data_IF_278478297623
#
_entry.id   IF_278478297623
#
_cell.length_a   1.000
_cell.length_b   1.000
_cell.length_c   1.000
_cell.angle_alpha   90.00
_cell.angle_beta   90.00
_cell.angle_gamma   90.00
#
_symmetry.space_group_name_H-M   'P 1'
#
loop_
_entity.id
_entity.type
_entity.pdbx_description
1 polymer ?
#
# COMPACT_ATOMS: atom_id res chain seq x y z
N UNK A 1 19.90 -50.89 45.64
CA UNK A 1 19.73 -49.28 44.58
C UNK A 1 18.78 -49.36 43.85
N UNK A 2 17.42 -49.16 44.09
CA UNK A 2 16.29 -48.79 42.85
C UNK A 2 16.56 -47.62 42.00
N UNK A 3 16.20 -47.58 40.64
CA UNK A 3 16.46 -46.39 39.98
C UNK A 3 15.41 -45.29 40.29
N UNK A 4 15.71 -43.83 40.19
CA UNK A 4 14.10 -43.03 40.07
C UNK A 4 13.94 -42.96 38.76
N UNK A 5 12.12 -43.22 39.17
CA UNK A 5 11.75 -42.64 37.87
C UNK A 5 11.34 -41.13 37.52
N UNK A 6 12.07 -40.31 36.41
CA UNK A 6 11.83 -39.68 36.15
C UNK A 6 10.55 -39.12 35.42
N UNK A 7 9.17 -39.03 35.29
CA UNK A 7 8.25 -38.85 34.65
C UNK A 7 8.12 -37.78 33.82
N UNK A 8 8.75 -37.04 32.93
CA UNK A 8 8.46 -36.25 32.27
C UNK A 8 7.20 -36.24 31.58
N UNK A 9 6.27 -34.91 31.68
CA UNK A 9 5.40 -34.89 31.09
C UNK A 9 5.11 -34.08 29.48
N UNK A 10 5.56 -34.66 28.42
CA UNK A 10 5.06 -34.42 27.32
C UNK A 10 4.12 -33.68 26.83
N UNK A 11 3.44 -32.49 26.58
CA UNK A 11 2.55 -31.95 25.56
C UNK A 11 2.76 -31.82 24.23
N UNK A 12 2.31 -32.92 23.45
CA UNK A 12 2.06 -33.43 21.93
C UNK A 12 1.35 -32.50 21.12
N UNK A 13 2.09 -31.26 20.25
CA UNK A 13 1.15 -31.30 19.00
C UNK A 13 2.61 -31.11 17.99
N UNK A 14 2.47 -31.79 17.48
CA UNK A 14 2.55 -31.42 15.89
C UNK A 14 3.12 -32.32 15.26
N UNK A 15 2.98 -33.12 14.37
CA UNK A 15 3.15 -34.24 12.99
C UNK A 15 4.37 -33.23 12.29
N UNK A 16 5.65 -33.62 11.83
CA UNK A 16 6.33 -33.25 10.82
C UNK A 16 7.21 -34.69 10.83
N UNK A 17 7.35 -34.69 9.33
CA UNK A 17 8.14 -36.41 8.55
C UNK A 17 9.67 -35.79 9.61
N UNK A 18 10.31 -37.59 9.69
CA UNK A 18 11.32 -37.95 9.98
C UNK A 18 12.07 -38.24 8.32
N UNK A 19 13.19 -37.20 8.87
CA UNK A 19 14.22 -37.90 7.53
C UNK A 19 15.55 -38.69 7.91
N UNK A 20 15.54 -39.98 7.37
CA UNK A 20 16.93 -40.38 7.91
C UNK A 20 17.88 -40.53 6.98
N UNK A 21 18.80 -40.21 7.89
CA UNK A 21 20.37 -40.01 7.24
C UNK A 21 21.02 -41.08 7.93
N UNK A 22 21.38 -42.10 6.79
CA UNK A 22 22.81 -43.26 7.93
C UNK A 22 23.47 -43.16 7.54
N UNK A 23 24.38 -42.42 8.71
CA UNK A 23 26.02 -43.04 9.06
C UNK A 23 26.42 -43.63 10.06
N UNK A 24 26.80 -45.16 9.48
CA UNK A 24 27.06 -46.17 10.52
C UNK A 24 25.89 -47.26 10.96
N UNK A 25 26.40 -47.90 11.79
CA UNK A 25 25.13 -48.96 12.42
C UNK A 25 24.78 -48.52 13.47
N UNK A 26 24.34 -46.63 13.77
CA UNK A 26 23.11 -46.50 14.54
C UNK A 26 22.57 -45.44 14.09
N UNK A 27 20.99 -45.10 13.98
CA UNK A 27 20.65 -44.58 13.41
C UNK A 27 20.66 -43.26 14.81
N UNK A 28 20.97 -42.00 13.67
CA UNK A 28 21.34 -40.87 14.35
C UNK A 28 19.97 -39.84 14.44
N UNK A 29 19.08 -39.44 15.21
CA UNK A 29 18.02 -38.77 15.45
C UNK A 29 18.23 -37.37 15.71
N UNK A 30 18.36 -36.26 14.22
CA UNK A 30 18.60 -35.12 14.56
C UNK A 30 17.28 -34.56 14.76
N UNK A 31 17.11 -34.11 16.41
CA UNK A 31 16.19 -33.83 16.66
C UNK A 31 16.34 -31.94 15.95
N UNK A 32 15.28 -31.72 14.60
CA UNK A 32 15.51 -30.12 14.89
C UNK A 32 15.02 -29.42 16.04
N UNK A 33 15.47 -29.20 16.58
CA UNK A 33 15.49 -28.26 18.11
C UNK A 33 14.91 -26.81 16.79
N UNK A 34 13.31 -26.49 16.65
CA UNK A 34 13.01 -24.94 16.94
C UNK A 34 13.35 -24.07 17.47
N UNK A 35 14.39 -23.56 16.66
CA UNK A 35 14.72 -22.29 17.59
C UNK A 35 13.77 -20.92 17.86
N UNK A 36 13.28 -21.03 18.78
CA UNK A 36 12.07 -19.80 19.12
C UNK A 36 13.27 -18.67 18.61
N UNK A 37 12.21 -17.83 17.99
CA UNK A 37 13.02 -16.40 17.35
C UNK A 37 12.71 -16.00 18.30
N UNK A 38 13.85 -14.68 18.90
CA UNK A 38 13.92 -13.89 19.33
C UNK A 38 14.44 -12.82 19.41
N UNK A 39 14.37 -11.26 19.80
CA UNK A 39 14.87 -10.40 19.05
C UNK A 39 16.55 -10.52 19.06
N UNK A 40 17.11 -10.71 19.82
CA UNK A 40 18.69 -10.42 20.24
C UNK A 40 18.94 -11.54 18.56
N UNK A 41 18.30 -12.35 18.52
CA UNK A 41 18.78 -13.94 17.18
C UNK A 41 18.90 -12.72 15.81
N UNK A 42 17.36 -11.79 15.88
CA UNK A 42 16.91 -11.24 14.80
C UNK A 42 18.26 -10.21 14.55
N UNK A 43 17.73 -9.58 15.65
CA UNK A 43 19.12 -8.45 15.81
C UNK A 43 20.57 -8.69 14.71
N UNK A 44 20.67 -9.54 15.35
CA UNK A 44 22.23 -10.10 15.30
C UNK A 44 22.31 -10.97 13.59
N UNK A 45 21.35 -11.39 13.01
CA UNK A 45 21.13 -12.11 11.73
C UNK A 45 21.65 -10.60 10.88
N UNK A 46 20.39 -9.65 11.10
CA UNK A 46 20.36 -8.09 10.11
C UNK A 46 21.61 -8.12 10.66
N UNK A 47 22.61 -7.76 11.23
CA UNK A 47 24.11 -7.14 11.39
C UNK A 47 24.67 -7.66 10.87
N UNK A 48 24.92 -9.03 10.77
CA UNK A 48 25.76 -10.03 9.98
C UNK A 48 25.37 -9.89 8.26
N UNK A 49 24.59 -8.96 7.91
CA UNK A 49 24.02 -9.08 6.34
C UNK A 49 23.45 -10.16 6.51
N UNK A 50 22.98 -11.10 7.09
CA UNK A 50 21.83 -12.31 6.80
C UNK A 50 20.26 -11.45 6.56
N UNK A 51 19.89 -12.08 5.51
CA UNK A 51 18.32 -11.64 4.94
C UNK A 51 17.41 -12.92 6.22
N UNK A 52 16.56 -11.75 7.08
CA UNK A 52 15.41 -13.11 7.50
C UNK A 52 14.59 -13.68 6.64
N UNK A 53 14.50 -15.02 7.03
CA UNK A 53 13.25 -15.47 6.25
C UNK A 53 11.72 -14.88 6.57
N UNK A 54 10.77 -15.37 5.64
CA UNK A 54 9.21 -14.87 5.87
C UNK A 54 8.78 -15.28 7.39
N UNK A 55 9.28 -16.29 7.35
CA UNK A 55 8.77 -16.50 9.54
C UNK A 55 9.37 -15.04 10.53
N UNK A 56 10.64 -15.18 10.31
CA UNK A 56 11.21 -14.49 11.30
C UNK A 56 10.98 -12.84 11.04
N UNK A 57 10.95 -12.83 9.86
CA UNK A 57 10.27 -10.71 9.81
C UNK A 57 8.82 -10.79 9.99
N UNK A 58 8.04 -11.89 9.93
CA UNK A 58 6.67 -11.95 10.31
C UNK A 58 6.16 -11.98 12.17
N UNK A 59 7.16 -12.84 12.29
CA UNK A 59 7.51 -12.59 14.09
C UNK A 59 7.94 -11.17 14.68
N UNK A 60 9.50 -10.95 14.10
CA UNK A 60 9.64 -9.14 14.67
C UNK A 60 8.34 -8.51 14.04
N UNK A 61 8.09 -8.07 13.46
CA UNK A 61 6.37 -7.33 13.04
C UNK A 61 5.41 -7.48 13.35
N UNK A 62 5.07 -8.96 14.41
CA UNK A 62 3.97 -9.26 15.26
C UNK A 62 4.70 -8.60 16.79
N UNK A 63 5.52 -8.90 16.98
CA UNK A 63 6.18 -8.29 18.08
C UNK A 63 5.95 -6.95 18.33
N UNK A 64 5.99 -6.17 17.11
CA UNK A 64 5.95 -4.77 17.13
C UNK A 64 4.21 -4.43 16.77
N UNK A 65 3.80 -4.75 16.02
CA UNK A 65 1.94 -4.39 16.34
C UNK A 65 1.45 -4.85 17.54
N UNK A 66 1.85 -5.83 18.31
CA UNK A 66 1.45 -5.65 19.17
C UNK A 66 1.46 -5.31 20.58
N UNK A 67 2.88 -4.75 20.56
CA UNK A 67 3.58 -3.96 21.68
C UNK A 67 4.31 -4.63 22.43
N UNK A 68 4.82 -5.44 21.80
CA UNK A 68 5.86 -6.58 22.74
C UNK A 68 7.15 -6.30 22.87
N UNK A 69 7.63 -5.37 21.43
CA UNK A 69 8.73 -5.23 21.29
C UNK A 69 9.22 -3.46 22.36
N UNK A 70 10.61 -3.81 22.44
CA UNK A 70 10.51 -2.55 23.40
C UNK A 70 11.26 -1.64 22.35
N UNK A 71 11.47 -0.03 23.01
CA UNK A 71 11.31 0.96 22.06
C UNK A 71 13.43 0.76 21.63
N UNK A 72 13.80 0.09 22.22
CA UNK A 72 15.25 -0.26 22.19
C UNK A 72 15.75 -1.57 20.90
N UNK A 73 14.85 -2.27 21.59
CA UNK A 73 14.55 -3.80 20.23
C UNK A 73 14.18 -3.18 18.76
N UNK A 74 12.99 -2.19 18.49
CA UNK A 74 12.64 -1.72 17.45
C UNK A 74 13.23 -0.78 16.96
N UNK A 75 14.36 0.05 17.64
CA UNK A 75 14.84 1.09 17.02
C UNK A 75 16.54 0.53 16.42
N UNK A 76 16.70 -0.49 17.31
CA UNK A 76 18.11 -1.43 16.93
C UNK A 76 18.07 -2.02 15.47
N UNK A 77 16.34 -2.86 15.45
CA UNK A 77 16.17 -3.71 14.30
C UNK A 77 15.76 -2.94 13.16
N UNK A 78 15.37 -1.94 13.57
CA UNK A 78 14.93 -0.91 11.90
C UNK A 78 16.32 -0.36 11.78
N UNK A 79 17.39 0.25 12.46
CA UNK A 79 18.53 0.87 11.69
C UNK A 79 19.21 -0.13 11.39
N UNK A 80 19.77 -1.13 11.61
CA UNK A 80 20.15 -2.59 11.49
C UNK A 80 19.28 -2.92 10.21
N UNK A 81 17.95 -3.01 9.77
CA UNK A 81 17.44 -3.39 8.50
C UNK A 81 17.43 -2.58 7.72
N UNK A 82 17.60 -1.11 7.74
CA UNK A 82 18.26 0.01 6.90
C UNK A 82 19.36 0.16 6.56
N UNK A 83 20.16 -0.21 7.29
CA UNK A 83 21.99 -0.41 6.79
C UNK A 83 22.05 -1.94 6.18
N UNK A 84 21.55 -2.81 6.18
CA UNK A 84 21.39 -3.85 5.47
C UNK A 84 20.78 -3.86 4.35
N UNK A 85 19.99 -2.98 4.10
CA UNK A 85 18.69 -3.21 3.14
C UNK A 85 17.68 -4.31 3.05
N UNK A 86 16.30 -3.52 2.99
CA UNK A 86 15.54 -5.24 3.18
C UNK A 86 15.45 -5.73 1.54
N UNK A 87 15.15 -6.64 1.94
CA UNK A 87 14.55 -7.69 0.58
C UNK A 87 12.78 -8.37 0.66
N UNK A 88 12.65 -8.45 -0.59
CA UNK A 88 11.26 -8.75 -0.95
C UNK A 88 10.64 -9.72 0.31
N UNK A 89 11.10 -10.87 0.62
CA UNK A 89 10.94 -12.14 1.73
C UNK A 89 10.66 -11.34 2.95
N UNK A 90 11.22 -9.98 3.90
CA UNK A 90 11.41 -9.23 4.53
C UNK A 90 10.49 -8.66 4.88
N UNK A 91 9.94 -7.85 3.47
CA UNK A 91 8.54 -7.49 3.30
C UNK A 91 7.21 -7.86 3.22
N UNK A 92 7.01 -9.24 2.49
CA UNK A 92 6.23 -9.76 2.63
C UNK A 92 6.01 -10.40 4.40
N UNK A 93 7.00 -10.89 4.86
CA UNK A 93 6.53 -11.45 6.26
C UNK A 93 6.32 -10.10 6.99
N UNK A 94 6.52 -9.11 7.04
CA UNK A 94 6.10 -7.57 7.74
C UNK A 94 4.77 -7.31 7.38
N UNK A 95 4.44 -7.33 5.75
CA UNK A 95 2.78 -6.79 5.57
C UNK A 95 2.17 -7.69 6.35
N UNK A 96 2.45 -9.29 6.09
CA UNK A 96 1.72 -10.57 6.77
C UNK A 96 1.10 -10.14 7.77
N UNK A 97 2.20 -9.74 8.99
CA UNK A 97 1.93 -9.47 10.16
C UNK A 97 1.02 -8.23 10.77
N UNK A 98 1.27 -7.09 9.54
CA UNK A 98 0.50 -5.91 9.52
C UNK A 98 -1.15 -6.16 9.29
N UNK A 99 -1.08 -6.99 8.40
CA UNK A 99 -2.64 -6.85 8.00
C UNK A 99 -3.06 -8.34 9.00
N UNK A 100 -2.43 -9.59 9.91
CA UNK A 100 -3.10 -9.98 10.48
C UNK A 100 -3.22 -9.40 11.75
N UNK A 101 -2.61 -7.86 12.01
CA UNK A 101 -3.01 -7.50 13.40
C UNK A 101 -4.16 -6.06 13.02
N UNK A 102 -4.25 -5.84 11.40
CA UNK A 102 -5.32 -5.31 11.02
C UNK A 102 -6.88 -5.13 11.63
N UNK A 103 -7.79 -4.06 11.64
CA UNK A 103 -8.85 -4.62 12.15
C UNK A 103 -9.16 -5.06 10.61
N UNK A 104 -10.29 -6.06 10.52
CA UNK A 104 -10.69 -7.08 8.95
C UNK A 104 -11.73 -6.06 8.56
N UNK A 105 -11.60 -5.83 7.51
CA UNK A 105 -12.27 -5.00 5.96
C UNK A 105 -13.31 -6.22 5.38
N UNK A 106 -14.71 -6.47 5.56
CA UNK A 106 -14.92 -7.54 5.00
C UNK A 106 -15.80 -6.98 3.58
N UNK A 107 -14.70 -6.72 2.57
CA UNK A 107 -15.50 -6.43 1.05
C UNK A 107 -15.51 -7.50 0.04
N UNK A 108 -15.61 -7.23 -1.30
CA UNK A 108 -15.37 -7.64 -2.60
C UNK A 108 -13.86 -7.43 -2.84
N UNK A 109 -12.58 -8.39 -2.68
CA UNK A 109 -11.35 -8.07 -2.80
C UNK A 109 -11.10 -7.34 -3.92
N UNK A 110 -12.17 -7.37 -4.99
CA UNK A 110 -11.98 -6.92 -6.72
C UNK A 110 -12.19 -5.75 -6.75
N UNK A 111 -11.52 -4.68 -6.20
CA UNK A 111 -11.55 -2.99 -6.01
C UNK A 111 -10.52 -2.88 -6.72
N UNK A 112 -9.60 -1.67 -6.69
CA UNK A 112 -8.95 -0.36 -6.86
C UNK A 112 -8.49 0.17 -5.19
N UNK A 113 -7.03 0.25 -5.51
CA UNK A 113 -6.86 1.15 -4.75
C UNK A 113 -5.61 2.04 -5.83
N UNK A 114 -5.67 3.35 -5.67
CA UNK A 114 -4.66 4.88 -5.85
C UNK A 114 -3.68 4.75 -4.44
N UNK A 115 -2.47 4.36 -4.70
CA UNK A 115 -1.69 4.98 -3.33
C UNK A 115 -0.53 5.26 -3.93
N UNK A 116 0.75 6.87 -3.41
CA UNK A 116 1.80 6.59 -3.22
C UNK A 116 2.58 6.02 -1.98
N UNK A 117 3.59 6.14 -2.00
CA UNK A 117 4.43 5.87 -1.13
C UNK A 117 4.51 7.05 0.07
N UNK A 118 4.72 8.40 -0.94
CA UNK A 118 5.09 9.62 -0.09
C UNK A 118 6.41 9.52 -0.08
N UNK A 119 6.94 11.07 0.34
CA UNK A 119 7.82 10.91 0.58
C UNK A 119 8.69 11.87 -0.41
N UNK A 120 7.86 11.99 -1.86
CA UNK A 120 8.62 12.86 -3.12
C UNK A 120 8.90 14.31 -2.34
N UNK A 121 8.54 15.11 -1.18
CA UNK A 121 8.69 16.54 -0.82
C UNK A 121 8.21 17.47 -2.13
N UNK A 122 7.87 17.48 -2.86
CA UNK A 122 7.10 18.21 -3.78
C UNK A 122 6.17 19.00 -3.26
N UNK A 123 5.23 18.62 -2.40
CA UNK A 123 3.87 19.38 -1.84
C UNK A 123 2.92 19.45 -3.06
N UNK A 124 2.63 18.83 -3.52
CA UNK A 124 1.80 18.38 -4.85
C UNK A 124 0.16 18.51 -3.94
N UNK A 125 -0.58 18.62 -4.91
CA UNK A 125 -2.23 18.26 -4.88
C UNK A 125 -2.63 17.30 -4.54
N UNK A 126 -3.10 16.65 -3.42
CA UNK A 126 -3.81 14.95 -3.52
C UNK A 126 -4.24 14.46 -4.83
N UNK A 127 -3.06 14.20 -5.85
CA UNK A 127 -3.40 13.42 -6.80
C UNK A 127 -4.52 12.05 -7.12
N UNK A 128 -3.70 11.56 -6.30
CA UNK A 128 -4.11 9.87 -6.07
C UNK A 128 -5.92 10.07 -5.12
N UNK A 129 -6.01 10.82 -4.86
CA UNK A 129 -7.20 11.27 -3.89
C UNK A 129 -8.58 12.12 -4.98
N UNK A 130 -8.13 12.59 -5.80
CA UNK A 130 -8.71 12.92 -6.73
C UNK A 130 -9.05 11.95 -8.32
N UNK A 131 -7.86 10.84 -8.29
CA UNK A 131 -7.65 10.14 -9.12
C UNK A 131 -9.04 9.13 -8.98
N UNK A 132 -8.50 8.35 -7.29
CA UNK A 132 -9.65 7.32 -6.81
C UNK A 132 -11.13 7.79 -7.17
N UNK A 133 -11.21 9.28 -6.96
CA UNK A 133 -12.62 9.75 -7.22
C UNK A 133 -13.19 9.83 -8.95
N UNK A 134 -12.69 10.05 -9.41
CA UNK A 134 -12.86 10.30 -11.27
C UNK A 134 -12.86 8.37 -11.05
N UNK A 135 -12.21 7.22 -11.12
CA UNK A 135 -11.99 6.12 -11.59
C UNK A 135 -13.76 5.63 -10.72
N UNK A 136 -13.73 5.75 -9.17
CA UNK A 136 -14.96 5.58 -8.66
C UNK A 136 -16.25 5.60 -9.57
N UNK A 137 -16.15 7.30 -10.10
CA UNK A 137 -17.27 8.31 -11.34
C UNK A 137 -17.35 7.39 -12.69
N UNK A 138 -16.16 7.29 -13.21
CA UNK A 138 -16.02 5.60 -14.09
C UNK A 138 -16.85 4.55 -14.23
N UNK A 139 -17.26 4.41 -12.86
CA UNK A 139 -17.80 2.51 -12.56
C UNK A 139 -17.17 1.95 -11.78
N UNK A 140 -15.71 2.45 -11.33
CA UNK A 140 -14.54 0.86 -10.55
C UNK A 140 -15.03 1.28 -9.18
N UNK A 141 -15.32 0.13 -8.99
CA UNK A 141 -15.25 0.26 -7.03
C UNK A 141 -13.69 0.48 -6.50
N UNK A 142 -13.83 1.49 -5.58
CA UNK A 142 -12.66 1.55 -5.00
C UNK A 142 -12.03 1.70 -3.26
N UNK A 143 -11.59 1.25 -3.06
CA UNK A 143 -10.85 1.14 -1.61
C UNK A 143 -9.96 1.49 -1.64
N UNK A 144 -9.89 3.10 -1.49
CA UNK A 144 -8.74 4.04 -1.08
C UNK A 144 -7.90 3.67 0.14
N UNK A 145 -6.21 3.12 -0.11
CA UNK A 145 -6.11 2.88 1.61
C UNK A 145 -4.89 4.41 1.49
N UNK A 146 -5.32 5.08 2.90
CA UNK A 146 -4.22 6.23 3.08
C UNK A 146 -4.24 6.66 4.75
N UNK A 147 -3.36 7.71 5.01
CA UNK A 147 -3.20 8.50 6.12
C UNK A 147 -3.06 9.49 6.02
N UNK A 148 -2.80 10.23 6.98
CA UNK A 148 -2.52 11.63 7.20
C UNK A 148 -0.95 11.95 6.38
N UNK A 149 -0.43 13.32 6.38
CA UNK A 149 0.61 13.59 6.02
C UNK A 149 1.69 12.97 6.78
N UNK A 150 2.71 12.53 6.58
CA UNK A 150 3.86 12.33 7.22
C UNK A 150 5.01 13.52 6.50
N UNK A 151 5.13 14.51 5.94
CA UNK A 151 5.85 14.67 5.46
C UNK A 151 5.90 15.84 4.38
N UNK A 152 3.91 15.63 3.77
CA UNK A 152 3.69 17.15 3.50
C UNK A 152 2.54 18.28 3.74
N UNK A 153 2.07 18.92 3.52
CA UNK A 153 1.45 19.60 3.77
C UNK A 153 -0.44 18.90 4.41
N UNK A 154 -0.77 18.31 3.44
CA UNK A 154 -1.78 17.86 3.41
C UNK A 154 -1.33 16.18 2.43
N UNK A 155 -2.43 15.51 3.47
CA UNK A 155 -2.56 13.92 3.46
C UNK A 155 -3.65 13.62 2.47
N UNK A 156 -4.24 12.34 2.49
CA UNK A 156 -5.47 11.62 1.72
C UNK A 156 -6.29 11.87 2.73
N UNK A 157 -6.04 11.93 4.34
CA UNK A 157 -7.35 11.51 5.03
C UNK A 157 -7.76 13.42 5.57
N UNK A 158 -6.31 14.30 5.22
CA UNK A 158 -6.34 15.51 5.72
C UNK A 158 -7.71 16.43 4.51
N UNK A 159 -7.72 15.90 3.42
CA UNK A 159 -8.30 16.68 2.12
C UNK A 159 -9.36 15.75 2.84
N UNK A 160 -9.94 14.85 2.38
CA UNK A 160 -10.97 14.14 2.72
C UNK A 160 -11.61 14.47 3.85
N UNK A 161 -11.13 14.72 5.30
CA UNK A 161 -11.66 15.18 6.06
C UNK A 161 -12.46 16.79 5.98
N UNK A 162 -11.48 17.56 5.04
CA UNK A 162 -11.63 18.97 4.80
C UNK A 162 -12.68 19.25 3.83
N UNK A 163 -13.09 18.14 2.94
CA UNK A 163 -14.17 17.37 1.86
C UNK A 163 -15.68 16.62 2.40
N UNK A 164 -15.35 17.03 4.13
CA UNK A 164 -16.90 16.63 4.41
C UNK A 164 -16.82 14.90 4.58
N UNK A 165 -16.11 14.24 4.13
CA UNK A 165 -15.49 12.41 4.71
C UNK A 165 -15.78 11.97 6.29
N UNK A 166 -16.08 11.47 6.44
CA UNK A 166 -15.89 10.96 8.01
C UNK A 166 -14.95 10.01 8.29
N UNK A 167 -14.49 10.20 8.66
CA UNK A 167 -13.46 9.18 9.14
C UNK A 167 -13.20 8.12 10.11
N UNK A 168 -13.84 8.14 10.56
CA UNK A 168 -14.16 7.67 12.50
C UNK A 168 -15.40 6.44 11.87
N UNK A 169 -15.68 6.27 10.87
CA UNK A 169 -16.45 4.74 10.59
C UNK A 169 -15.71 3.93 11.12
N UNK A 170 -16.58 2.52 11.51
CA UNK A 170 -16.47 1.48 12.01
C UNK A 170 -16.20 0.37 10.71
N UNK A 171 -15.35 -0.07 10.88
CA UNK A 171 -14.95 -1.30 9.19
C UNK A 171 -16.58 -1.54 8.30
N UNK A 172 -17.32 -1.58 9.32
CA UNK A 172 -18.74 -2.16 8.70
C UNK A 172 -19.10 -1.55 8.11
N UNK A 173 -19.05 -0.02 8.41
CA UNK A 173 -19.50 1.35 8.13
C UNK A 173 -19.19 1.78 6.85
N UNK A 174 -17.81 1.72 6.77
CA UNK A 174 -16.94 1.18 5.75
C UNK A 174 -16.94 0.45 4.63
N UNK A 175 -17.63 -0.63 4.72
CA UNK A 175 -17.95 -1.67 4.07
C UNK A 175 -19.00 -0.82 3.24
N UNK A 176 -20.17 -0.88 3.97
CA UNK A 176 -21.40 0.15 3.87
C UNK A 176 -21.65 1.26 2.80
N UNK A 177 -20.50 1.93 3.02
CA UNK A 177 -20.24 2.82 2.12
C UNK A 177 -19.58 2.53 1.06
N UNK A 178 -18.50 1.54 0.59
CA UNK A 178 -18.22 1.14 -0.38
C UNK A 178 -20.02 0.57 -1.62
N UNK A 179 -20.65 -0.21 -0.68
CA UNK A 179 -21.87 -0.48 -1.60
C UNK A 179 -22.65 0.44 -1.73
N UNK A 180 -22.90 1.59 -1.19
CA UNK A 180 -23.78 2.43 -1.64
C UNK A 180 -23.17 3.17 -2.76
N UNK A 181 -22.12 3.60 -2.49
CA UNK A 181 -21.27 4.80 -3.45
C UNK A 181 -19.79 4.40 -4.64
N UNK A 182 -19.81 2.86 -4.37
CA UNK A 182 -18.90 2.33 -4.92
C UNK A 182 -17.02 3.23 -4.71
N UNK A 183 -17.28 3.95 -3.39
CA UNK A 183 -16.03 4.80 -2.93
C UNK A 183 -16.13 4.58 -1.69
N UNK A 184 -15.09 4.03 -0.81
CA UNK A 184 -14.80 4.15 0.02
C UNK A 184 -13.00 4.19 1.03
N UNK A 185 -12.82 4.79 1.70
CA UNK A 185 -11.50 5.12 2.54
C UNK A 185 -10.97 4.19 3.79
N UNK A 186 -10.04 3.68 3.64
CA UNK A 186 -9.61 2.67 4.97
C UNK A 186 -8.56 3.34 5.12
N UNK A 187 -8.87 4.37 6.70
CA UNK A 187 -7.89 4.79 7.19
C UNK A 187 -7.05 4.65 8.25
N UNK A 188 -5.75 4.36 8.02
CA UNK A 188 -4.39 3.76 8.01
C UNK A 188 -4.73 3.65 9.71
N UNK A 189 -5.05 4.83 10.14
CA UNK A 189 -4.58 5.13 11.49
C UNK A 189 -5.38 3.98 12.44
N UNK A 190 -7.10 3.83 11.49
CA UNK A 190 -8.23 3.16 12.35
C UNK A 190 -8.30 1.59 12.24
N UNK A 191 -7.36 1.48 10.67
CA UNK A 191 -7.60 0.04 10.63
C UNK A 191 -6.09 -0.65 10.86
N UNK A 192 -4.97 -0.22 11.57
CA UNK A 192 -3.98 -0.35 12.16
C UNK A 192 -3.16 -0.01 13.18
N UNK A 193 -4.08 -0.24 14.01
CA UNK A 193 -4.05 0.70 15.88
C UNK A 193 -2.08 -0.30 16.34
N UNK A 194 -1.79 -1.16 15.64
CA UNK A 194 -0.77 -1.70 16.22
C UNK A 194 0.33 -0.65 16.06
N UNK A 195 0.23 0.55 14.43
CA UNK A 195 1.53 1.30 14.07
C UNK A 195 1.58 2.30 15.35
N UNK A 196 0.77 2.29 15.91
CA UNK A 196 1.06 3.13 17.52
C UNK A 196 2.40 3.28 17.94
N UNK A 197 2.39 1.51 18.51
CA UNK A 197 3.36 1.33 18.90
C UNK A 197 4.66 1.20 18.76
N UNK A 198 4.77 2.18 17.14
CA UNK A 198 6.10 1.91 16.53
C UNK A 198 6.40 3.49 15.96
N UNK A 199 5.26 4.00 16.86
CA UNK A 199 4.99 5.66 16.19
C UNK A 199 6.39 6.51 17.08
N UNK A 200 6.70 6.36 18.74
CA UNK A 200 7.55 7.26 19.49
C UNK A 200 8.87 6.84 19.06
N UNK A 201 9.40 5.71 18.71
CA UNK A 201 10.58 5.10 18.16
C UNK A 201 11.19 5.70 16.86
N UNK A 202 10.03 5.98 15.59
CA UNK A 202 10.45 6.19 14.56
C UNK A 202 10.33 7.79 15.03
N UNK A 203 9.77 8.57 15.68
CA UNK A 203 9.91 9.87 15.95
C UNK A 203 11.18 10.35 16.38
N UNK A 204 11.71 9.46 17.07
CA UNK A 204 13.03 9.33 18.02
C UNK A 204 13.97 9.72 16.90
N UNK A 205 14.01 8.13 16.48
CA UNK A 205 15.23 8.07 15.03
C UNK A 205 15.24 8.76 14.36
N UNK A 206 14.12 10.24 13.80
CA UNK A 206 14.01 10.94 12.81
C UNK A 206 14.69 10.35 11.52
N UNK A 207 14.83 9.38 10.83
CA UNK A 207 15.23 8.83 9.97
C UNK A 207 14.49 7.76 9.24
N UNK A 208 14.03 7.59 7.62
CA UNK A 208 13.52 6.66 7.00
C UNK A 208 13.70 5.24 7.20
N UNK A 209 12.65 4.55 7.77
CA UNK A 209 12.82 3.25 7.79
C UNK A 209 11.85 2.38 7.18
N UNK A 210 11.56 0.88 7.23
CA UNK A 210 10.62 0.52 6.21
C UNK A 210 9.00 1.05 6.17
N UNK A 211 8.64 1.34 7.37
CA UNK A 211 7.41 2.23 7.62
C UNK A 211 6.99 3.01 6.70
N UNK A 212 8.20 3.86 6.28
CA UNK A 212 7.94 4.60 5.40
C UNK A 212 7.14 4.18 3.83
N UNK A 213 7.31 2.59 3.21
CA UNK A 213 6.86 2.50 2.18
C UNK A 213 5.75 1.49 1.61
N UNK A 214 5.59 0.81 3.46
CA UNK A 214 4.86 -0.51 3.99
C UNK A 214 3.46 -0.22 3.19
N UNK A 215 3.00 1.12 3.27
CA UNK A 215 1.65 1.52 3.87
C UNK A 215 0.89 0.95 2.03
N UNK A 216 0.74 1.18 0.85
CA UNK A 216 0.77 0.58 0.09
C UNK A 216 0.03 -0.88 -0.42
N UNK A 217 1.19 -1.49 0.86
CA UNK A 217 1.04 -3.10 0.47
C UNK A 217 0.36 -3.50 1.41
N UNK A 218 -0.42 -2.80 2.01
CA UNK A 218 -0.97 -2.86 4.13
C UNK A 218 -2.61 -2.68 3.94
N UNK A 219 -3.52 -2.56 2.62
CA UNK A 219 -4.83 -2.00 2.58
C UNK A 219 -5.27 -3.57 2.83
N UNK A 220 -6.35 -2.72 4.10
CA UNK A 220 -7.12 -4.27 4.63
C UNK A 220 -7.94 -4.72 4.17
N UNK A 221 -8.57 -3.92 2.82
CA UNK A 221 -9.07 -4.58 1.89
C UNK A 221 -8.70 -6.05 0.96
N UNK A 222 -7.40 -5.64 0.97
CA UNK A 222 -6.75 -6.41 -0.01
C UNK A 222 -6.57 -6.50 -1.46
N UNK A 223 -6.87 -5.13 -1.72
CA UNK A 223 -7.78 -4.98 -2.92
C UNK A 223 -6.61 -5.72 -4.37
N UNK A 224 -7.38 -6.67 -5.20
CA UNK A 224 -6.81 -7.18 -6.19
C UNK A 224 -6.27 -6.44 -7.46
N UNK A 225 -6.49 -5.09 -7.08
CA UNK A 225 -6.07 -3.91 -8.99
C UNK A 225 -4.92 -3.06 -7.86
N UNK A 226 -3.83 -2.31 -7.68
CA UNK A 226 -3.40 -2.08 -7.12
C UNK A 226 -2.58 -0.83 -8.04
N UNK A 227 -2.92 0.69 -7.98
CA UNK A 227 -2.18 1.78 -9.03
C UNK A 227 -1.53 2.42 -8.23
N UNK A 228 0.29 2.30 -7.72
CA UNK A 228 1.03 2.87 -6.87
C UNK A 228 2.38 3.69 -7.25
N UNK A 229 2.27 4.77 -6.92
CA UNK A 229 3.82 5.30 -7.08
C UNK A 229 4.63 5.40 -5.88
N UNK A 230 5.68 5.32 -6.42
CA UNK A 230 7.00 5.38 -5.63
C UNK A 230 7.95 6.47 -5.55
N UNK A 231 8.13 7.24 -4.81
CA UNK A 231 9.19 8.15 -4.76
C UNK A 231 10.45 7.76 -5.19
N UNK A 232 11.22 6.77 -4.12
CA UNK A 232 12.33 6.21 -4.11
C UNK A 232 12.36 4.66 -5.34
N UNK A 233 13.29 5.18 -6.09
CA UNK A 233 13.78 3.75 -6.81
C UNK A 233 14.08 2.74 -6.54
N UNK A 234 15.09 2.97 -5.67
CA UNK A 234 15.38 1.65 -4.95
C UNK A 234 14.26 0.98 -4.01
N UNK A 235 12.70 1.42 -3.77
CA UNK A 235 12.09 0.05 -3.52
C UNK A 235 11.01 0.07 -4.72
N UNK A 236 10.71 0.20 -5.94
CA UNK A 236 10.61 -0.05 -6.42
C UNK A 236 10.80 -1.84 -6.91
N UNK A 237 11.90 -2.77 -6.63
CA UNK A 237 11.99 -3.83 -6.56
C UNK A 237 11.23 -4.67 -5.54
N UNK A 238 11.25 -4.20 -4.34
CA UNK A 238 10.33 -4.61 -2.88
C UNK A 238 9.17 -4.63 -3.15
N UNK A 239 8.82 -3.13 -3.87
CA UNK A 239 7.00 -3.38 -4.22
C UNK A 239 6.55 -4.06 -5.05
N UNK A 240 7.48 -4.23 -5.91
CA UNK A 240 6.89 -5.13 -7.33
C UNK A 240 7.27 -6.13 -7.08
N UNK A 241 7.80 -6.45 -6.29
CA UNK A 241 8.81 -8.32 -5.90
C UNK A 241 7.11 -8.51 -4.68
N UNK A 242 6.74 -8.10 -3.77
CA UNK A 242 5.75 -8.29 -2.98
C UNK A 242 4.47 -8.57 -3.68
N UNK A 243 3.93 -7.45 -4.66
CA UNK A 243 2.96 -8.03 -5.23
C UNK A 243 3.14 -9.44 -6.68
N UNK A 244 4.11 -9.36 -7.46
CA UNK A 244 4.36 -10.71 -8.13
C UNK A 244 4.15 -11.74 -7.03
N UNK A 245 4.83 -11.83 -5.81
CA UNK A 245 4.59 -13.14 -4.41
C UNK A 245 3.38 -13.32 -4.50
N UNK A 246 2.69 -11.96 -4.55
CA UNK A 246 1.59 -11.99 -3.49
C UNK A 246 0.05 -12.89 -5.06
N UNK A 247 0.61 -12.49 -6.16
CA UNK A 247 -0.38 -12.81 -7.38
C UNK A 247 -1.37 -11.65 -7.74
N UNK A 248 -0.69 -10.56 -6.89
CA UNK A 248 -1.73 -9.27 -6.99
C UNK A 248 -1.53 -8.85 -8.42
N UNK A 249 -2.75 -8.06 -8.97
CA UNK A 249 -2.14 -6.70 -10.23
C UNK A 249 -1.67 -5.33 -9.52
N UNK A 250 -0.88 -5.70 -10.59
CA UNK A 250 -0.20 -3.80 -10.03
C UNK A 250 0.39 -2.92 -11.31
N UNK A 251 0.14 -1.56 -11.42
CA UNK A 251 0.75 -0.73 -11.81
C UNK A 251 1.63 -0.07 -11.23
N UNK A 252 3.34 -0.31 -11.02
CA UNK A 252 3.71 0.58 -9.82
C UNK A 252 4.34 1.44 -10.71
N UNK A 253 4.74 2.82 -10.21
CA UNK A 253 5.48 3.77 -10.91
C UNK A 253 6.01 4.83 -10.75
N UNK A 254 7.04 5.85 -11.14
CA UNK A 254 7.44 6.70 -10.69
C UNK A 254 7.64 7.89 -11.96
N UNK A 255 7.80 9.30 -11.43
CA UNK A 255 8.09 10.38 -12.14
C UNK A 255 9.67 10.36 -12.75
N UNK A 256 10.22 10.81 -13.17
CA UNK A 256 11.82 11.02 -13.54
C UNK A 256 12.44 11.63 -12.61
N UNK A 257 11.26 12.96 -12.60
CA UNK A 257 11.68 14.19 -11.51
C UNK A 257 11.56 13.51 -10.28
N UNK A 258 11.39 12.22 -9.55
CA UNK A 258 10.95 11.51 -8.40
C UNK A 258 9.86 11.47 -7.56
N UNK A 259 8.70 11.90 -8.59
CA UNK A 259 7.25 12.14 -8.16
C UNK A 259 6.61 10.90 -7.85
N UNK A 260 6.15 10.41 -6.91
CA UNK A 260 5.30 9.17 -6.44
C UNK A 260 4.26 8.94 -6.88
N UNK A 261 3.75 9.65 -8.69
CA UNK A 261 2.82 9.43 -9.19
C UNK A 261 3.16 9.02 -10.96
N UNK A 262 2.31 9.24 -11.99
CA UNK A 262 2.37 9.40 -12.98
C UNK A 262 2.33 10.59 -13.51
N UNK A 263 3.45 11.27 -13.66
CA UNK A 263 3.91 12.73 -13.89
C UNK A 263 3.76 13.44 -15.15
N UNK A 264 3.63 14.76 -15.56
CA UNK A 264 3.07 15.45 -16.38
C UNK A 264 4.35 16.25 -16.24
N UNK A 265 5.51 16.41 -15.35
CA UNK A 265 6.64 17.33 -15.15
C UNK A 265 7.92 16.99 -16.77
N UNK A 266 7.61 15.62 -16.84
CA UNK A 266 8.33 14.97 -17.83
C UNK A 266 7.80 13.42 -18.32
N UNK A 267 8.90 12.47 -17.96
CA UNK A 267 8.39 10.74 -18.17
C UNK A 267 8.43 10.37 -16.80
N UNK A 268 7.97 9.13 -16.86
CA UNK A 268 7.45 8.34 -15.99
C UNK A 268 7.89 6.80 -16.52
N UNK A 269 8.36 5.64 -15.56
CA UNK A 269 8.70 4.68 -15.35
C UNK A 269 7.79 3.76 -15.17
N UNK A 270 7.01 3.18 -15.23
CA UNK A 270 5.96 1.64 -15.20
C UNK A 270 6.17 0.34 -14.71
N UNK A 271 5.91 -0.42 -14.09
CA UNK A 271 6.23 -1.66 -14.12
C UNK A 271 5.02 -2.44 -13.73
N UNK A 272 4.68 -3.11 -14.68
CA UNK A 272 3.31 -3.66 -14.57
C UNK A 272 3.18 -5.03 -14.48
N UNK A 273 2.66 -5.11 -12.92
CA UNK A 273 2.75 -6.28 -12.46
C UNK A 273 1.72 -7.45 -12.80
N UNK A 274 1.60 -8.51 -13.52
CA UNK A 274 0.19 -9.61 -13.46
C UNK A 274 0.63 -11.10 -13.61
N UNK A 275 0.22 -11.68 -13.02
CA UNK A 275 0.53 -13.23 -13.17
C UNK A 275 1.94 -13.49 -12.61
N UNK A 276 2.36 -12.59 -11.77
CA UNK A 276 3.56 -13.19 -11.60
C UNK A 276 4.59 -12.62 -12.43
N UNK A 277 4.50 -12.01 -13.51
CA UNK A 277 5.21 -11.15 -14.38
C UNK A 277 5.53 -10.04 -14.16
N UNK A 278 6.71 -9.32 -14.69
CA UNK A 278 6.60 -7.81 -14.40
C UNK A 278 7.44 -7.61 -15.94
N UNK A 279 6.09 -6.52 -16.77
CA UNK A 279 6.66 -5.85 -17.57
C UNK A 279 6.78 -3.86 -17.57
N UNK A 280 8.08 -3.92 -18.02
CA UNK A 280 8.37 -2.62 -17.86
C UNK A 280 8.55 -1.80 -19.07
N UNK A 281 7.93 -0.23 -18.48
CA UNK A 281 7.49 0.60 -19.81
C UNK A 281 7.71 1.66 -19.58
N UNK A 282 8.23 2.98 -20.44
CA UNK A 282 8.55 4.17 -20.40
C UNK A 282 7.19 4.92 -20.86
N UNK A 283 7.07 6.11 -20.07
CA UNK A 283 5.54 7.12 -20.79
C UNK A 283 6.11 8.25 -20.42
N UNK A 284 5.91 8.99 -21.97
CA UNK A 284 5.65 10.27 -22.19
C UNK A 284 4.23 10.67 -22.33
N UNK A 285 3.89 11.70 -21.24
CA UNK A 285 2.11 12.39 -21.17
C UNK A 285 2.30 12.61 -22.48
N UNK A 286 2.99 13.40 -23.47
CA UNK A 286 2.93 13.85 -24.73
C UNK A 286 2.17 12.71 -25.21
N UNK A 287 2.82 11.66 -25.50
CA UNK A 287 1.79 10.42 -26.39
C UNK A 287 0.38 10.78 -26.37
N UNK A 288 0.09 10.97 -24.83
CA UNK A 288 -1.27 11.01 -24.63
C UNK A 288 -1.92 12.33 -24.95
N UNK A 289 -1.17 12.93 -25.62
CA UNK A 289 -1.93 14.39 -25.75
C UNK A 289 -1.47 15.54 -24.73
N UNK A 290 -1.27 15.07 -23.39
CA UNK A 290 -0.79 16.04 -22.14
C UNK A 290 0.55 16.60 -22.32
N UNK A 291 0.18 18.02 -22.60
CA UNK A 291 1.45 18.84 -22.31
C UNK A 291 2.51 18.55 -21.13
N UNK A 292 4.03 18.98 -21.06
CA UNK A 292 4.79 19.54 -19.98
C UNK A 292 4.49 20.37 -19.15
N UNK A 293 4.17 20.60 -18.29
CA UNK A 293 4.12 21.43 -17.05
C UNK A 293 5.61 21.48 -16.32
N UNK A 294 5.48 22.92 -15.36
CA UNK A 294 6.41 22.84 -14.39
C UNK A 294 5.64 22.12 -13.11
N UNK A 295 6.42 21.79 -11.78
CA UNK A 295 6.57 21.12 -10.60
C UNK A 295 4.93 22.15 -9.81
N UNK A 296 5.50 23.52 -10.65
CA UNK A 296 4.62 24.61 -9.60
C UNK A 296 3.68 24.42 -9.90
N UNK A 297 2.82 24.39 -11.11
CA UNK A 297 1.76 24.28 -11.45
C UNK A 297 0.81 22.64 -10.91
N UNK A 298 1.76 22.00 -9.81
CA UNK A 298 0.88 21.20 -9.37
C UNK A 298 0.94 21.38 -7.95
N UNK A 299 2.03 22.08 -7.16
CA UNK A 299 1.86 22.73 -5.85
C UNK A 299 0.66 22.67 -5.32
N UNK A 300 0.21 21.84 -4.26
CA UNK A 300 -0.70 21.60 -3.14
C UNK A 300 -0.32 22.83 -1.62
N UNK A 301 -1.77 23.56 -1.11
CA UNK A 301 -1.25 24.00 0.14
C UNK A 301 -2.07 23.01 1.06
N UNK A 302 -2.56 23.92 2.23
CA UNK A 302 -3.48 23.36 3.15
C UNK A 302 -4.67 22.48 3.00
N UNK A 303 -4.84 21.55 3.94
CA UNK A 303 -6.51 20.33 3.70
C UNK A 303 -7.57 21.55 3.13
N UNK A 304 -7.89 22.91 3.72
CA UNK A 304 -9.17 23.16 2.91
C UNK A 304 -8.64 23.79 1.49
N UNK A 305 -7.37 23.97 0.87
CA UNK A 305 -7.19 25.06 0.19
C UNK A 305 -7.08 23.72 -0.96
N UNK A 306 -6.26 22.32 -0.71
CA UNK A 306 -6.52 21.50 -1.23
C UNK A 306 -7.66 21.05 -1.70
N UNK A 307 -8.74 20.95 -0.51
CA UNK A 307 -10.32 20.37 -1.13
C UNK A 307 -11.14 21.51 -1.98
N UNK A 308 -10.18 22.38 -2.16
CA UNK A 308 -10.94 23.58 -2.66
C UNK A 308 -10.45 23.10 -4.62
N UNK A 309 -9.16 22.65 -4.52
CA UNK A 309 -8.96 22.26 -6.02
C UNK A 309 -9.08 21.08 -6.17
N UNK A 310 -9.69 19.71 -5.65
CA UNK A 310 -10.30 18.87 -5.41
C UNK A 310 -12.26 19.38 -6.38
N UNK A 311 -12.66 20.61 -5.27
CA UNK A 311 -13.70 20.86 -6.07
C UNK A 311 -13.71 21.21 -7.59
N UNK A 312 -12.70 22.12 -7.73
CA UNK A 312 -12.91 22.74 -8.90
C UNK A 312 -12.50 21.49 -10.34
N UNK A 313 -11.22 20.95 -9.75
CA UNK A 313 -11.39 19.84 -10.70
C UNK A 313 -12.55 19.07 -11.48
N UNK A 314 -13.42 18.49 -9.93
CA UNK A 314 -14.14 17.59 -10.28
C UNK A 314 -15.50 18.66 -10.75
N UNK A 315 -15.25 20.03 -10.75
CA UNK A 315 -16.60 20.60 -11.64
C UNK A 315 -15.93 20.88 -12.81
N UNK A 316 -14.58 20.32 -13.38
CA UNK A 316 -14.36 20.65 -14.55
C UNK A 316 -13.43 21.29 -15.27
N UNK A 317 -12.67 22.51 -14.08
CA UNK A 317 -12.00 23.49 -14.56
C UNK A 317 -10.69 22.29 -15.12
N UNK A 318 -9.99 23.18 -16.39
CA UNK A 318 -8.94 22.97 -16.87
C UNK A 318 -7.25 22.70 -16.40
N UNK A 319 -6.45 22.00 -16.86
CA UNK A 319 -5.23 22.86 -16.60
C UNK A 319 -4.12 21.66 -15.81
N UNK A 320 -3.13 21.91 -15.68
CA UNK A 320 -2.29 20.77 -15.09
C UNK A 320 -2.76 19.63 -14.16
N UNK A 321 -3.28 20.25 -13.13
CA UNK A 321 -3.85 19.45 -12.35
C UNK A 321 -4.82 18.51 -12.69
N UNK A 322 -6.01 18.78 -13.07
CA UNK A 322 -6.46 18.14 -14.02
C UNK A 322 -5.80 17.00 -14.94
N UNK A 323 -5.03 17.58 -16.02
CA UNK A 323 -4.21 16.46 -16.58
C UNK A 323 -3.43 15.34 -15.84
N UNK A 324 -2.91 15.73 -14.91
CA UNK A 324 -2.33 14.77 -13.95
C UNK A 324 -2.93 13.43 -13.22
N UNK A 325 -4.08 14.21 -12.75
CA UNK A 325 -5.31 13.82 -12.24
C UNK A 325 -6.02 12.36 -12.85
N UNK A 326 -6.18 12.92 -14.39
CA UNK A 326 -6.96 12.00 -15.45
C UNK A 326 -5.94 11.20 -15.56
N UNK A 327 -4.28 10.75 -15.94
CA UNK A 327 -3.14 10.33 -15.83
C UNK A 327 -3.45 9.22 -14.98
N UNK A 328 -3.14 9.46 -13.83
CA UNK A 328 -3.14 8.74 -12.84
C UNK A 328 -4.90 7.71 -12.41
N UNK A 329 -6.14 8.77 -12.96
CA UNK A 329 -7.03 7.73 -12.60
C UNK A 329 -7.08 6.67 -14.04
N UNK A 330 -6.37 6.92 -14.82
CA UNK A 330 -6.30 6.12 -16.31
C UNK A 330 -5.74 5.26 -15.68
N UNK A 331 -4.34 5.18 -14.99
CA UNK A 331 -3.44 4.07 -14.59
C UNK A 331 -4.25 3.17 -13.76
N UNK A 332 -4.63 3.94 -12.70
CA UNK A 332 -5.77 3.04 -12.11
C UNK A 332 -6.89 1.86 -12.70
N UNK A 333 -7.49 2.47 -13.46
CA UNK A 333 -8.83 2.45 -14.33
C UNK A 333 -7.87 0.72 -15.05
N UNK A 334 -6.87 1.22 -16.16
CA UNK A 334 -6.34 0.19 -16.29
C UNK A 334 -5.75 -1.03 -15.47
N UNK A 335 -5.22 -1.13 -14.57
CA UNK A 335 -5.09 -1.83 -13.34
C UNK A 335 -5.85 -2.67 -13.24
N UNK A 336 -7.44 -1.78 -13.00
CA UNK A 336 -8.66 -2.39 -12.19
C UNK A 336 -8.93 -3.73 -13.75
N UNK A 337 -8.86 -2.85 -14.80
CA UNK A 337 -8.97 -4.03 -15.86
C UNK A 337 -8.15 -4.76 -16.39
N UNK A 338 -6.92 -5.05 -15.84
CA UNK A 338 -5.91 -5.96 -15.64
C UNK A 338 -6.26 -6.95 -14.80
N UNK A 339 -6.21 -6.65 -13.61
CA UNK A 339 -6.35 -7.60 -12.83
C UNK A 339 -8.36 -8.49 -13.03
N UNK A 340 -9.36 -8.06 -13.90
CA UNK A 340 -10.44 -8.67 -14.23
C UNK A 340 -9.87 -9.40 -14.97
N UNK A 341 -8.90 -9.00 -16.39
CA UNK A 341 -9.06 -9.82 -17.43
C UNK A 341 -7.06 -9.74 -17.89
N UNK A 342 -6.45 -10.60 -17.25
CA UNK A 342 -5.44 -10.57 -17.39
C UNK A 342 -4.64 -10.74 -19.11
N UNK A 343 -5.47 -11.34 -20.10
CA UNK A 343 -5.05 -11.11 -21.36
C UNK A 343 -4.89 -9.47 -21.60
N UNK A 344 -5.22 -8.54 -21.20
CA UNK A 344 -5.12 -6.90 -21.29
C UNK A 344 -3.50 -6.55 -21.62
N UNK A 345 -2.78 -7.62 -20.83
CA UNK A 345 -1.35 -7.38 -20.69
C UNK A 345 -0.36 -7.30 -22.25
N UNK A 346 -0.97 -8.32 -23.21
CA UNK A 346 -0.75 -8.15 -24.64
C UNK A 346 -0.90 -7.31 -24.87
N UNK A 347 -1.86 -6.04 -25.24
CA UNK A 347 -2.01 -4.85 -25.42
C UNK A 347 -1.30 -3.82 -24.90
N UNK A 348 -0.85 -3.02 -26.24
CA UNK A 348 0.04 -1.95 -25.89
C UNK A 348 -0.01 -1.03 -24.59
N UNK A 349 0.22 -0.80 -23.77
CA UNK A 349 -0.04 -0.06 -22.67
C UNK A 349 -0.56 1.41 -22.80
N UNK A 350 -0.07 1.74 -23.64
CA UNK A 350 -0.54 3.60 -23.95
C UNK A 350 -1.80 3.67 -25.06
N UNK A 351 -2.05 2.48 -25.46
CA UNK A 351 -3.94 1.84 -26.40
C UNK A 351 -4.37 2.10 -24.87
N UNK A 352 -4.20 1.20 -23.69
CA UNK A 352 -5.05 1.00 -22.74
C UNK A 352 -5.01 2.16 -21.78
N UNK A 353 -4.17 2.90 -21.89
CA UNK A 353 -4.00 4.18 -20.82
C UNK A 353 -4.86 5.33 -21.89
N UNK A 354 -4.78 5.36 -23.09
CA UNK A 354 -5.84 6.58 -23.86
C UNK A 354 -7.06 6.23 -23.65
N UNK A 355 -7.66 5.07 -23.65
CA UNK A 355 -8.78 4.24 -23.48
C UNK A 355 -9.40 4.94 -22.19
N UNK A 356 -8.78 4.68 -21.06
CA UNK A 356 -8.95 5.00 -19.50
C UNK A 356 -9.21 6.45 -19.70
N UNK A 357 -8.15 7.49 -20.18
CA UNK A 357 -8.03 8.65 -20.38
C UNK A 357 -9.07 9.21 -20.45
N UNK A 358 -9.35 8.79 -22.00
CA UNK A 358 -10.81 9.33 -22.54
C UNK A 358 -12.10 9.35 -21.33
N UNK A 359 -12.35 8.02 -21.07
CA UNK A 359 -13.30 7.73 -20.05
C UNK A 359 -13.54 8.54 -18.62
N UNK A 360 -12.43 8.87 -17.95
CA UNK A 360 -11.93 9.33 -16.73
C UNK A 360 -12.32 11.03 -17.11
N UNK A 361 -11.68 11.78 -18.14
CA UNK A 361 -12.53 12.88 -18.54
C UNK A 361 -13.82 12.74 -18.73
N UNK A 362 -14.71 12.20 -19.92
CA UNK A 362 -15.96 11.75 -18.97
C UNK A 362 -16.92 11.93 -18.24
N UNK A 363 -15.81 11.23 -17.30
CA UNK A 363 -16.34 11.29 -16.03
C UNK A 363 -16.18 12.15 -15.07
N UNK A 364 -15.37 13.43 -15.30
CA UNK A 364 -15.45 14.38 -15.02
C UNK A 364 -16.71 15.63 -16.29
N UNK A 365 -15.99 15.49 -16.52
CA UNK A 365 -17.21 16.42 -17.72
C UNK A 365 -18.75 16.39 -17.92
N UNK A 366 -18.88 15.12 -17.75
CA UNK A 366 -20.64 14.63 -17.40
C UNK A 366 -21.10 15.28 -16.10
N UNK A 367 -19.97 15.81 -15.09
CA UNK A 367 -20.86 15.96 -13.41
C UNK A 367 -20.75 14.69 -12.91
N UNK A 368 -20.67 12.88 -13.86
CA UNK A 368 -20.48 12.01 -12.56
C UNK A 368 -19.51 12.22 -11.28
N UNK A 369 -18.04 12.92 -11.50
CA UNK A 369 -17.19 12.63 -10.80
C UNK A 369 -17.67 13.57 -9.39
N UNK A 370 -18.51 14.51 -9.33
CA UNK A 370 -18.64 15.56 -8.85
C UNK A 370 -19.81 15.17 -7.79
N UNK A 371 -20.76 14.65 -8.89
CA UNK A 371 -22.48 13.69 -7.91
C UNK A 371 -21.23 12.92 -6.95
N UNK A 372 -20.62 11.50 -7.56
CA UNK A 372 -19.64 10.97 -6.64
C UNK A 372 -19.30 11.28 -5.48
N UNK A 373 -17.92 12.69 -5.52
CA UNK A 373 -18.12 12.85 -4.04
C UNK A 373 -18.88 13.58 -3.44
N UNK A 374 -20.41 13.45 -3.69
CA UNK A 374 -21.34 14.25 -3.10
C UNK A 374 -22.56 13.34 -2.61
N UNK A 375 -22.45 11.94 -3.43
CA UNK A 375 -22.71 10.85 -2.68
C UNK A 375 -22.07 10.06 -1.61
N UNK A 376 -20.60 10.25 -1.67
CA UNK A 376 -20.02 9.62 -1.13
C UNK A 376 -19.90 10.42 0.80
N UNK A 377 -19.48 11.57 0.35
CA UNK A 377 -19.66 12.88 1.57
C UNK A 377 -21.02 12.88 2.28
N UNK A 378 -22.23 12.45 1.44
CA UNK A 378 -23.70 12.13 2.33
C UNK A 378 -24.25 10.64 2.87
N UNK A 379 -23.30 9.61 1.88
CA UNK A 379 -23.13 8.44 2.52
C UNK A 379 -22.35 8.60 3.96
N UNK A 380 -21.23 8.98 4.29
CA UNK A 380 -20.61 8.64 4.97
C UNK A 380 -21.08 9.31 6.13
N UNK A 381 -21.38 10.24 6.11
CA UNK A 381 -22.63 11.22 7.33
C UNK A 381 -23.43 10.77 7.59
N UNK A 382 -24.89 9.94 6.81
CA UNK A 382 -25.67 9.17 7.30
C UNK A 382 -25.18 8.25 8.10
N UNK A 383 -23.98 7.30 7.31
CA UNK A 383 -23.87 6.28 8.25
C UNK A 383 -23.14 6.64 9.31
N UNK A 384 -22.41 8.09 9.93
CA UNK A 384 -21.60 8.42 11.04
C UNK A 384 -22.77 8.62 12.12
N UNK A 385 -24.44 9.38 11.47
CA UNK A 385 -25.29 9.45 12.37
C UNK A 385 -26.27 8.18 12.89
N UNK A 386 -26.20 7.07 12.02
CA UNK A 386 -26.74 6.30 12.57
C UNK A 386 -26.36 5.26 14.00
N UNK A 387 -24.88 5.66 14.38
CA UNK A 387 -24.11 5.03 15.13
C UNK A 387 -24.00 5.85 16.62
#
# INVERSE_FOLDING_TARGET
MKPLDVQVTMGIVATKRLQHVRFGRTPLYRIAIMQTTTWPLVIAAVLRNEDLSVSEATWAMRQVMNGDATPSQLAGFLVALRAKGETVSEIVGFRDAILEAALPLHVDPMALDIVGTGGDQFGTVNVSTMASIVAAAAGIPVIKHGNRAASSSSGSSDVLAALGIDLTLSPERVAETLRRTGITFAFASAFHPGFRHAAATRAELGVPTVFNFLGPLCNPARAEANAVGVAQLDRVPLITGVFRTRGATALVFRGDDGLDELTTTGHSHIWEVSRGDIHEHDLDPRDLGIPFVTIDALRGGAPSENAEVVRRVLDGERGAVRDIVLLNAAAGMVTFKLAGDATQVARPLLERLDEQLTLAAAAIDSGAARAKLSDWVDASAQLAAEG
#
